data_IF_883149222223
#
_entry.id   IF_883149222223
#
_cell.length_a   1.000
_cell.length_b   1.000
_cell.length_c   1.000
_cell.angle_alpha   90.00
_cell.angle_beta   90.00
_cell.angle_gamma   90.00
#
_symmetry.space_group_name_H-M   'P 1'
#
loop_
_entity.id
_entity.type
_entity.pdbx_description
1 polymer ?
#
# COMPACT_ATOMS: atom_id res chain seq x y z
N UNK A 1 -8.30 -7.07 21.30
CA UNK A 1 -7.95 -8.10 20.34
C UNK A 1 -7.85 -7.30 18.68
N UNK A 2 -8.95 -6.16 18.77
CA UNK A 2 -8.85 -5.23 17.26
C UNK A 2 -7.59 -4.54 17.28
N UNK A 3 -7.04 -3.75 18.54
CA UNK A 3 -6.03 -2.77 18.69
C UNK A 3 -4.37 -4.02 17.87
N UNK A 4 -4.55 -4.74 18.36
CA UNK A 4 -3.17 -6.19 17.83
C UNK A 4 -3.56 -6.39 16.32
N UNK A 5 -5.19 -6.59 15.96
CA UNK A 5 -5.05 -6.77 14.55
C UNK A 5 -4.29 -4.98 13.67
N UNK A 6 -5.03 -4.27 13.90
CA UNK A 6 -4.08 -3.24 13.22
C UNK A 6 -2.68 -3.27 13.40
N UNK A 7 -2.14 -3.13 14.60
CA UNK A 7 -0.74 -3.00 14.43
C UNK A 7 -0.19 -3.92 13.56
N UNK A 8 -0.95 -5.63 13.46
CA UNK A 8 -0.19 -6.37 12.57
C UNK A 8 -0.71 -6.31 11.50
N UNK A 9 -1.64 -5.29 10.31
CA UNK A 9 -1.93 -5.32 9.65
C UNK A 9 -1.17 -4.14 9.09
N UNK A 10 -0.25 -3.04 9.88
CA UNK A 10 0.36 -1.16 9.75
C UNK A 10 1.88 -2.75 9.78
N UNK A 11 1.77 -3.64 10.44
CA UNK A 11 3.70 -4.95 10.25
C UNK A 11 3.47 -4.72 8.72
N UNK A 12 2.46 -5.60 8.08
CA UNK A 12 2.42 -5.68 6.66
C UNK A 12 2.60 -4.52 5.37
N UNK A 13 1.81 -3.52 6.03
CA UNK A 13 1.98 -2.69 5.46
C UNK A 13 3.53 -1.78 5.13
N UNK A 14 3.60 -1.80 6.88
CA UNK A 14 5.42 -1.30 6.64
C UNK A 14 6.58 -2.58 5.89
N UNK A 15 6.33 -3.66 6.17
CA UNK A 15 7.12 -4.63 5.20
C UNK A 15 7.67 -4.38 3.85
N UNK A 16 5.77 -4.38 3.22
CA UNK A 16 5.85 -3.89 1.98
C UNK A 16 6.31 -2.50 1.49
N UNK A 17 6.03 -1.36 2.29
CA UNK A 17 7.19 0.10 1.65
C UNK A 17 8.31 -0.17 1.87
N UNK A 18 8.79 -1.41 2.36
CA UNK A 18 10.32 -1.12 2.34
C UNK A 18 11.19 -2.12 1.15
N UNK A 19 10.23 -2.44 0.50
CA UNK A 19 10.42 -3.27 -0.69
C UNK A 19 10.22 -2.18 -1.92
N UNK A 20 11.32 -2.15 -2.77
CA UNK A 20 10.92 -1.41 -3.94
C UNK A 20 9.70 -1.89 -4.80
N UNK A 21 8.91 -1.07 -5.41
CA UNK A 21 7.42 -1.09 -6.22
C UNK A 21 6.51 -2.09 -5.86
N UNK A 22 6.43 -2.76 -4.21
CA UNK A 22 5.43 -3.12 -3.41
C UNK A 22 4.83 -1.76 -2.53
N UNK A 23 3.39 -1.52 -2.31
CA UNK A 23 3.48 -0.51 -1.82
C UNK A 23 2.39 -0.84 -0.45
N UNK A 24 2.40 -0.50 0.90
CA UNK A 24 1.78 -0.64 1.85
C UNK A 24 0.34 -0.44 1.61
N UNK A 25 0.24 0.80 0.88
CA UNK A 25 -1.71 0.58 0.24
C UNK A 25 -2.16 -0.05 -0.52
N UNK A 26 -1.44 -1.28 -0.96
CA UNK A 26 -1.79 -1.98 -1.48
C UNK A 26 -2.38 -3.69 -0.80
N UNK A 27 -1.30 -3.80 0.79
CA UNK A 27 -1.19 -4.71 1.59
C UNK A 27 -2.60 -3.84 2.53
N UNK A 28 -3.11 -2.78 2.84
CA UNK A 28 -4.36 -2.23 3.02
C UNK A 28 -5.52 -2.36 2.56
N UNK A 29 -5.34 -2.67 1.04
CA UNK A 29 -6.52 -2.62 0.14
C UNK A 29 -6.78 -4.31 0.35
N UNK A 30 -5.76 -5.07 0.47
CA UNK A 30 -6.28 -6.02 0.24
C UNK A 30 -6.46 -6.87 1.15
N UNK A 31 -5.63 -6.26 2.29
CA UNK A 31 -6.15 -6.65 4.28
C UNK A 31 -7.71 -6.16 4.53
N UNK A 32 -8.31 -4.97 3.81
CA UNK A 32 -9.34 -4.66 3.62
C UNK A 32 -9.81 -3.66 4.55
N UNK A 33 -8.58 -3.04 5.32
CA UNK A 33 -8.33 -1.52 5.88
C UNK A 33 -8.25 -0.51 5.12
N UNK A 34 -8.47 -0.76 3.88
CA UNK A 34 -8.20 0.72 3.06
C UNK A 34 -9.17 2.21 2.84
N UNK A 35 -10.40 1.37 3.15
CA UNK A 35 -11.27 2.56 3.24
C UNK A 35 -11.42 2.77 4.64
N UNK A 36 -11.19 2.21 5.60
CA UNK A 36 -11.21 2.92 6.91
C UNK A 36 -10.21 3.76 6.68
N UNK A 37 -8.57 3.70 6.56
CA UNK A 37 -7.56 4.56 6.59
C UNK A 37 -7.77 5.58 5.44
N UNK A 38 -8.55 5.55 4.35
CA UNK A 38 -8.77 6.93 3.23
C UNK A 38 -10.02 8.22 4.85
N UNK A 39 -11.15 7.17 5.18
CA UNK A 39 -12.00 7.85 5.59
C UNK A 39 -11.17 8.32 6.99
N UNK A 40 -10.45 7.84 7.91
CA UNK A 40 -9.51 8.23 8.75
C UNK A 40 -8.61 9.37 8.19
N UNK A 41 -7.95 9.21 7.63
CA UNK A 41 -7.04 10.78 6.84
C UNK A 41 -7.96 11.16 6.85
N UNK A 42 -9.09 11.12 5.36
CA UNK A 42 -10.22 12.45 5.43
C UNK A 42 -10.65 13.15 6.52
N UNK A 43 -11.24 12.26 7.42
CA UNK A 43 -11.66 12.98 9.04
C UNK A 43 -10.74 14.40 9.22
N UNK A 44 -9.90 14.15 9.12
CA UNK A 44 -8.55 15.46 9.46
C UNK A 44 -9.11 16.29 8.54
N UNK A 45 -10.32 17.32 8.76
CA UNK A 45 -10.66 18.37 8.06
C UNK A 45 -10.98 19.87 8.98
N UNK A 46 -11.06 20.62 8.70
CA UNK A 46 -11.01 21.95 9.75
C UNK A 46 -11.77 21.92 10.72
N UNK A 47 -13.22 20.44 11.01
CA UNK A 47 -14.22 20.69 12.04
C UNK A 47 -12.74 19.83 13.25
N UNK A 48 -12.38 19.18 12.54
CA UNK A 48 -10.99 18.40 13.28
C UNK A 48 -9.94 19.19 14.01
N UNK A 49 -9.60 20.05 13.44
CA UNK A 49 -8.90 21.27 13.93
C UNK A 49 -9.46 22.29 15.09
N UNK A 50 -10.89 22.47 14.54
CA UNK A 50 -11.35 23.19 15.63
C UNK A 50 -11.41 22.49 16.86
N UNK A 51 -11.97 21.17 16.98
CA UNK A 51 -11.78 20.20 18.22
C UNK A 51 -10.78 20.10 18.81
N UNK A 52 -9.65 20.46 18.55
CA UNK A 52 -8.26 20.21 18.61
C UNK A 52 -7.82 21.75 19.34
N UNK A 53 -8.38 22.80 18.90
CA UNK A 53 -7.91 24.29 19.22
C UNK A 53 -8.90 24.06 20.30
N UNK A 54 -9.93 23.72 20.30
CA UNK A 54 -11.10 23.97 21.38
C UNK A 54 -10.55 23.27 22.80
N UNK A 55 -9.27 22.73 22.68
CA UNK A 55 -8.97 21.79 23.64
C UNK A 55 -9.75 19.95 23.89
N UNK A 56 -10.69 19.74 23.18
CA UNK A 56 -11.45 19.01 22.92
C UNK A 56 -11.18 17.75 22.81
N UNK A 57 -10.04 17.11 23.03
CA UNK A 57 -9.11 15.87 22.43
C UNK A 57 -9.89 15.06 22.20
N UNK A 58 -10.85 14.42 22.87
CA UNK A 58 -11.43 13.08 23.28
C UNK A 58 -12.18 12.73 21.70
N UNK A 59 -13.14 14.01 21.67
CA UNK A 59 -13.94 14.09 20.12
C UNK A 59 -12.76 14.12 19.15
N UNK A 60 -11.93 14.95 19.19
CA UNK A 60 -10.88 14.54 17.75
C UNK A 60 -10.32 13.44 17.44
N UNK A 61 -10.09 13.15 18.63
CA UNK A 61 -9.31 11.63 18.69
C UNK A 61 -10.48 10.80 18.17
N UNK A 62 -11.43 10.70 18.54
CA UNK A 62 -12.67 9.44 18.05
C UNK A 62 -13.09 10.44 16.84
N UNK A 63 -12.83 11.69 16.08
CA UNK A 63 -13.75 12.32 14.74
C UNK A 63 -12.42 11.59 13.74
N UNK A 64 -11.14 11.12 13.85
CA UNK A 64 -10.33 10.71 12.86
C UNK A 64 -9.87 9.26 13.01
N UNK A 65 -10.66 8.66 14.01
CA UNK A 65 -10.60 7.20 14.17
C UNK A 65 -8.56 7.03 15.16
N UNK A 66 -8.37 7.98 15.63
CA UNK A 66 -6.94 8.41 16.22
C UNK A 66 -5.99 6.73 16.63
N UNK A 67 -7.38 5.99 17.04
CA UNK A 67 -6.57 4.76 17.47
C UNK A 67 -6.22 4.09 16.82
N UNK A 68 -7.15 3.57 15.48
CA UNK A 68 -6.94 2.98 14.41
C UNK A 68 -5.61 3.42 13.31
N UNK A 69 -5.32 5.00 13.50
CA UNK A 69 -4.50 5.66 13.08
C UNK A 69 -2.51 5.33 13.82
N UNK A 70 -3.26 5.12 15.05
CA UNK A 70 -1.93 5.39 16.03
C UNK A 70 -1.15 3.50 15.95
N UNK A 71 -1.96 2.74 16.32
CA UNK A 71 -2.21 1.25 15.67
C UNK A 71 -1.46 1.01 14.55
N UNK A 72 -2.07 1.43 13.62
CA UNK A 72 -1.70 0.88 12.11
C UNK A 72 -0.09 1.92 12.04
N UNK A 73 0.11 3.62 12.02
CA UNK A 73 1.36 3.67 12.04
C UNK A 73 2.49 3.40 13.06
N UNK A 74 2.08 2.63 14.47
CA UNK A 74 2.64 2.35 15.33
C UNK A 74 3.20 0.73 14.70
N UNK A 75 2.80 -0.02 14.02
CA UNK A 75 2.74 -1.48 13.16
C UNK A 75 3.82 -0.84 12.52
N UNK A 76 3.60 -0.01 11.03
CA UNK A 76 3.95 0.15 10.21
C UNK A 76 6.04 0.81 10.62
N UNK A 77 5.89 2.00 11.93
CA UNK A 77 7.15 1.59 12.07
C UNK A 77 8.22 0.95 12.32
N UNK A 78 7.32 0.01 13.57
CA UNK A 78 7.57 -1.18 13.67
C UNK A 78 8.32 -2.20 13.06
N UNK A 79 7.40 -2.17 12.09
CA UNK A 79 7.88 -3.05 11.26
C UNK A 79 8.86 -2.62 10.15
N UNK A 80 9.21 -1.35 9.98
CA UNK A 80 10.50 -0.76 8.94
C UNK A 80 11.69 -0.28 10.10
N UNK A 81 11.61 -0.46 11.16
CA UNK A 81 12.73 -0.87 12.14
C UNK A 81 13.18 -1.85 12.12
N UNK A 82 12.24 -2.93 12.42
CA UNK A 82 13.16 -4.08 12.73
C UNK A 82 12.96 -5.35 11.19
N UNK A 83 12.61 -5.09 10.48
CA UNK A 83 13.12 -5.42 8.85
C UNK A 83 13.47 -4.87 7.37
N UNK A 84 13.84 -3.23 8.20
CA UNK A 84 14.86 -2.88 7.22
C UNK A 84 16.39 -3.31 6.44
N UNK A 85 17.12 -3.62 7.61
CA UNK A 85 17.87 -4.22 7.46
C UNK A 85 17.65 -5.26 7.11
N UNK A 86 17.01 -6.77 6.95
CA UNK A 86 16.84 -7.56 6.62
C UNK A 86 16.24 -8.14 5.22
N UNK A 87 15.41 -6.83 4.79
CA UNK A 87 14.55 -7.01 3.64
C UNK A 87 15.75 -6.33 2.70
N UNK A 88 16.56 -5.31 2.81
CA UNK A 88 17.42 -4.36 2.17
C UNK A 88 18.50 -6.05 1.98
N UNK A 89 19.19 -6.41 3.08
CA UNK A 89 19.84 -7.70 2.84
C UNK A 89 19.11 -8.58 1.63
N UNK A 90 18.14 -9.31 1.77
CA UNK A 90 17.73 -10.01 1.15
C UNK A 90 17.01 -9.59 -0.24
N UNK A 91 17.41 -8.13 -0.82
CA UNK A 91 17.23 -7.48 -1.38
C UNK A 91 18.50 -7.84 -2.32
N UNK A 92 19.56 -7.62 -1.67
CA UNK A 92 20.86 -7.03 -2.53
C UNK A 92 21.43 -8.88 -2.50
N UNK A 93 21.10 -9.87 -1.57
CA UNK A 93 21.65 -11.49 -1.65
C UNK A 93 21.05 -12.59 -2.41
N UNK A 94 19.65 -12.16 -1.71
CA UNK A 94 18.61 -13.25 -2.30
C UNK A 94 17.43 -12.48 -3.31
N UNK A 95 17.66 -11.92 -4.29
CA UNK A 95 16.18 -11.00 -4.55
C UNK A 95 14.78 -11.88 -5.25
N UNK A 96 15.11 -12.74 -5.75
CA UNK A 96 14.62 -13.91 -6.66
C UNK A 96 13.59 -14.62 -5.71
N UNK A 97 13.69 -15.01 -4.28
CA UNK A 97 13.02 -16.05 -3.44
C UNK A 97 12.50 -14.43 -2.50
N UNK A 98 12.72 -13.15 -2.28
CA UNK A 98 12.10 -12.48 -2.24
C UNK A 98 10.98 -11.69 -2.80
N UNK A 99 11.43 -11.37 -4.14
CA UNK A 99 10.24 -11.52 -4.87
C UNK A 99 8.89 -12.44 -5.26
N UNK A 100 9.26 -13.69 -5.09
CA UNK A 100 8.17 -14.32 -5.06
C UNK A 100 7.67 -14.26 -3.79
N UNK A 101 8.64 -14.16 -2.46
CA UNK A 101 7.44 -13.86 -1.66
C UNK A 101 6.06 -13.08 -1.88
N UNK A 102 6.98 -11.59 -1.82
CA UNK A 102 5.61 -10.42 -2.78
C UNK A 102 5.05 -10.71 -3.54
N UNK A 103 5.07 -11.39 -4.35
CA UNK A 103 4.17 -12.50 -5.71
C UNK A 103 3.55 -13.16 -5.42
N UNK A 104 3.39 -13.81 -4.15
CA UNK A 104 2.65 -15.02 -3.63
C UNK A 104 1.70 -14.33 -2.90
N UNK A 105 2.27 -13.36 -1.99
CA UNK A 105 1.02 -12.52 -0.84
C UNK A 105 0.33 -11.75 -1.62
N UNK A 106 0.15 -11.30 -3.01
CA UNK A 106 -0.42 -10.29 -3.45
C UNK A 106 -1.28 -11.82 -4.61
N UNK A 107 -0.49 -12.61 -5.46
CA UNK A 107 -1.85 -13.52 -5.82
C UNK A 107 -2.70 -14.52 -4.38
N UNK A 108 -2.19 -14.69 -3.60
CA UNK A 108 -3.29 -15.40 -2.86
C UNK A 108 -4.09 -14.36 -2.35
N UNK A 109 -4.15 -13.03 -3.00
CA UNK A 109 -5.37 -11.68 -2.27
C UNK A 109 -6.01 -11.76 -3.13
N UNK A 110 -5.83 -11.95 -4.48
CA UNK A 110 -6.65 -11.55 -5.58
C UNK A 110 -8.20 -12.74 -5.13
N UNK A 111 -7.94 -13.50 -5.64
CA UNK A 111 -9.55 -14.18 -5.12
C UNK A 111 -10.49 -13.37 -4.21
N UNK A 112 -10.32 -12.84 -3.23
CA UNK A 112 -11.06 -12.39 -2.37
C UNK A 112 -11.52 -10.18 -2.90
N UNK A 113 -10.85 -9.93 -3.53
CA UNK A 113 -10.72 -8.77 -4.20
C UNK A 113 -11.73 -8.84 -5.47
N UNK A 114 -11.52 -10.07 -6.61
CA UNK A 114 -12.46 -10.16 -7.47
C UNK A 114 -13.88 -10.52 -7.01
N UNK A 115 -14.46 -11.04 -5.27
CA UNK A 115 -15.32 -10.93 -5.23
C UNK A 115 -16.10 -9.83 -4.42
N UNK A 116 -15.32 -8.85 -4.49
CA UNK A 116 -16.42 -7.77 -3.79
C UNK A 116 -16.73 -6.59 -4.83
N UNK A 117 -16.60 -6.61 -6.33
CA UNK A 117 -16.86 -6.16 -7.34
C UNK A 117 -17.87 -7.21 -7.82
N UNK A 118 -19.01 -6.56 -8.37
CA UNK A 118 -19.95 -6.67 -9.26
C UNK A 118 -19.49 -6.64 -10.68
N UNK A 119 -19.13 -7.50 -11.24
CA UNK A 119 -18.80 -7.25 -12.77
C UNK A 119 -19.95 -6.97 -13.68
N UNK A 120 -19.55 -6.07 -14.96
CA UNK A 120 -20.11 -5.54 -15.33
C UNK A 120 -19.35 -5.33 -16.66
N UNK A 121 -19.27 -5.09 -18.17
CA UNK A 121 -18.77 -5.00 -18.98
C UNK A 121 -17.89 -3.49 -19.36
N UNK A 122 -18.22 -2.45 -19.08
CA UNK A 122 -17.98 -1.27 -18.73
C UNK A 122 -16.54 -1.82 -17.61
N UNK A 123 -16.69 -2.06 -16.05
CA UNK A 123 -16.13 -2.41 -14.91
C UNK A 123 -14.88 -3.34 -15.70
N UNK A 124 -15.24 -4.52 -16.52
CA UNK A 124 -13.92 -5.17 -16.71
C UNK A 124 -13.09 -4.16 -17.85
N UNK A 125 -13.37 -3.46 -18.59
CA UNK A 125 -12.44 -2.42 -19.47
C UNK A 125 -11.64 -1.39 -18.30
N UNK A 126 -12.62 -0.57 -16.86
CA UNK A 126 -11.72 -0.19 -16.38
C UNK A 126 -10.64 -0.98 -15.14
N UNK A 127 -11.02 -2.70 -14.88
CA UNK A 127 -9.85 -3.33 -14.50
C UNK A 127 -8.71 -3.45 -15.53
N UNK A 128 -8.44 -3.69 -16.87
CA UNK A 128 -8.03 -3.95 -18.21
C UNK A 128 -7.25 -2.67 -18.76
N UNK A 129 -7.82 -1.09 -17.86
CA UNK A 129 -7.31 0.92 -17.60
C UNK A 129 -6.33 -0.16 -16.44
N UNK A 130 -6.50 -0.12 -15.20
CA UNK A 130 -5.53 -0.36 -14.16
C UNK A 130 -4.92 -1.29 -14.19
N UNK A 131 -4.97 -2.67 -15.40
CA UNK A 131 -3.63 -3.11 -15.92
C UNK A 131 -3.00 -2.07 -16.32
N UNK A 132 -3.06 -1.67 -17.31
CA UNK A 132 -2.51 -0.82 -18.10
C UNK A 132 -1.85 -0.07 -17.64
N UNK A 133 -2.17 0.87 -16.89
CA UNK A 133 -1.55 2.13 -16.19
C UNK A 133 -0.40 1.55 -15.25
N UNK A 134 -0.86 -0.16 -14.49
CA UNK A 134 0.14 -0.50 -13.48
C UNK A 134 1.66 -0.59 -14.78
N UNK A 135 1.34 -1.61 -15.64
CA UNK A 135 2.27 -1.73 -16.60
C UNK A 135 3.05 -0.92 -17.13
N UNK A 136 2.20 0.30 -18.01
CA UNK A 136 3.05 1.94 -18.35
C UNK A 136 3.78 1.81 -17.79
N UNK A 137 3.60 2.18 -15.83
CA UNK A 137 4.48 3.30 -14.86
C UNK A 137 6.59 2.27 -15.29
N UNK A 138 5.81 0.71 -15.78
CA UNK A 138 7.44 0.49 -15.77
C UNK A 138 8.17 0.85 -17.03
N UNK A 139 7.36 1.36 -17.67
CA UNK A 139 8.06 1.70 -19.16
C UNK A 139 8.60 3.00 -18.97
N UNK A 140 8.37 3.94 -18.23
CA UNK A 140 8.74 5.26 -17.90
C UNK A 140 9.97 5.72 -17.58
N UNK A 141 10.83 6.40 -18.42
CA UNK A 141 12.26 6.43 -18.26
C UNK A 141 12.12 7.64 -17.63
N UNK A 142 13.02 7.53 -16.33
CA UNK A 142 13.29 8.62 -15.41
C UNK A 142 13.67 9.84 -15.81
N UNK A 143 12.93 11.08 -15.80
CA UNK A 143 13.31 12.17 -16.41
C UNK A 143 14.68 13.27 -15.35
N UNK A 144 15.60 13.63 -16.25
CA UNK A 144 16.32 14.50 -15.04
C UNK A 144 16.70 15.83 -15.46
N UNK A 145 16.19 17.03 -14.38
CA UNK A 145 16.36 18.28 -14.42
C UNK A 145 17.40 18.57 -13.38
N UNK A 146 17.36 19.87 -13.15
CA UNK A 146 17.64 20.91 -12.06
C UNK A 146 16.89 20.95 -11.48
N UNK A 147 16.31 20.61 -9.93
CA UNK A 147 15.43 20.53 -9.36
C UNK A 147 15.09 22.14 -9.09
N UNK A 148 13.88 22.67 -9.18
CA UNK A 148 13.39 24.28 -8.51
C UNK A 148 12.82 24.03 -7.26
N UNK A 149 12.60 25.11 -6.34
CA UNK A 149 12.10 24.68 -4.77
C UNK A 149 10.59 24.52 -4.72
N UNK A 150 10.04 24.77 -6.08
CA UNK A 150 8.83 24.74 -5.63
C UNK A 150 8.56 22.84 -6.25
N UNK A 151 9.20 22.18 -6.87
CA UNK A 151 9.08 21.48 -7.48
C UNK A 151 9.19 19.90 -6.45
N UNK A 152 9.74 20.14 -5.10
CA UNK A 152 9.70 19.48 -3.85
C UNK A 152 8.25 19.49 -3.15
N UNK A 153 7.59 20.71 -3.63
CA UNK A 153 6.41 20.51 -3.02
C UNK A 153 5.40 19.72 -3.79
N UNK A 154 5.76 19.74 -4.78
CA UNK A 154 4.72 18.84 -6.09
C UNK A 154 5.10 17.42 -5.69
N UNK A 155 6.36 17.00 -5.97
CA UNK A 155 7.04 16.18 -5.75
C UNK A 155 6.43 15.31 -4.51
N UNK A 156 6.03 16.29 -3.40
CA UNK A 156 5.80 15.32 -1.96
C UNK A 156 4.20 14.67 -2.36
N UNK A 157 3.89 16.37 -2.70
CA UNK A 157 2.50 15.68 -2.98
C UNK A 157 2.14 14.63 -3.71
N UNK A 158 2.48 14.56 -5.10
CA UNK A 158 2.59 13.40 -6.11
C UNK A 158 3.08 12.21 -5.24
N UNK A 159 3.94 12.03 -4.54
CA UNK A 159 4.24 10.80 -4.00
C UNK A 159 3.44 10.91 -2.90
N UNK A 160 2.91 11.04 -1.99
CA UNK A 160 2.52 10.58 -0.86
C UNK A 160 0.61 10.21 -1.49
N UNK A 161 0.38 10.96 -3.01
CA UNK A 161 -1.41 10.25 -3.06
C UNK A 161 -0.71 9.07 -3.80
N UNK A 162 0.67 8.75 -4.17
CA UNK A 162 1.19 7.66 -5.66
C UNK A 162 1.16 6.90 -4.40
N UNK A 163 1.58 6.83 -2.77
CA UNK A 163 1.68 5.67 -1.83
C UNK A 163 0.40 5.36 -1.27
N UNK A 164 -0.53 6.28 -1.14
CA UNK A 164 -1.92 6.16 -0.78
C UNK A 164 -2.40 4.65 -1.82
N UNK A 165 -2.09 5.07 -2.91
CA UNK A 165 -2.73 4.55 -4.02
C UNK A 165 -2.39 3.25 -4.29
N UNK A 166 -3.71 1.96 -3.96
CA UNK A 166 -3.26 0.72 -4.12
C UNK A 166 -2.33 0.39 -5.34
N UNK A 167 -1.23 -0.59 -5.40
CA UNK A 167 -0.20 -1.20 -6.73
C UNK A 167 0.54 0.00 -7.39
N UNK A 168 0.79 1.40 -6.58
CA UNK A 168 1.12 2.29 -6.78
C UNK A 168 2.67 3.04 -5.74
N UNK A 169 4.04 3.03 -5.74
CA UNK A 169 4.91 3.23 -5.18
C UNK A 169 5.50 4.55 -5.02
N UNK A 170 5.09 5.28 -4.05
CA UNK A 170 5.45 7.23 -3.93
C UNK A 170 7.42 7.16 -4.15
N UNK A 171 7.85 6.31 -3.90
CA UNK A 171 9.41 6.04 -3.86
C UNK A 171 9.89 5.82 -5.36
N UNK A 172 8.79 5.16 -6.28
CA UNK A 172 9.18 5.11 -8.09
C UNK A 172 8.68 6.24 -8.66
N UNK A 173 7.63 6.86 -8.00
CA UNK A 173 6.50 7.92 -8.93
C UNK A 173 8.05 8.76 -8.34
N UNK A 174 8.92 9.30 -7.26
CA UNK A 174 9.91 10.07 -7.34
C UNK A 174 11.46 9.91 -8.32
N UNK A 175 11.33 8.43 -8.48
CA UNK A 175 12.57 8.22 -9.51
C UNK A 175 11.75 9.09 -11.00
N UNK A 176 10.45 8.40 -11.33
CA UNK A 176 10.30 8.65 -12.79
C UNK A 176 10.34 10.09 -13.04
N UNK A 177 10.00 11.00 -12.07
CA UNK A 177 9.83 12.49 -11.94
C UNK A 177 11.26 12.92 -11.74
N UNK A 178 12.51 12.18 -11.47
CA UNK A 178 13.56 13.17 -11.39
C UNK A 178 13.82 13.49 -10.10
N UNK A 179 13.16 13.49 -9.10
CA UNK A 179 12.98 14.04 -7.51
C UNK A 179 13.66 13.09 -6.71
N UNK A 180 13.69 11.99 -6.67
CA UNK A 180 14.19 11.37 -5.82
C UNK A 180 15.27 11.24 -5.43
N UNK A 181 16.46 11.67 -6.14
CA UNK A 181 18.26 11.71 -5.93
C UNK A 181 17.69 13.08 -4.82
N UNK A 182 17.30 14.58 -5.27
CA UNK A 182 17.16 15.63 -5.16
C UNK A 182 16.39 15.62 -3.24
N UNK A 183 15.56 14.52 -3.20
CA UNK A 183 14.69 14.53 -1.88
C UNK A 183 16.03 13.34 -1.14
N UNK A 184 16.56 12.66 -1.44
CA UNK A 184 17.42 11.85 -0.77
C UNK A 184 18.65 12.78 -0.10
N UNK A 185 18.97 13.69 -1.00
CA UNK A 185 20.28 14.60 -0.92
C UNK A 185 19.80 15.17 0.42
N UNK A 186 18.51 16.20 0.17
CA UNK A 186 18.34 17.14 0.95
C UNK A 186 18.00 16.23 3.02
N UNK A 187 17.91 14.90 2.63
CA UNK A 187 17.28 14.20 3.86
C UNK A 187 18.68 14.16 4.70
N UNK A 188 19.40 13.67 3.54
CA UNK A 188 21.45 13.39 3.85
C UNK A 188 21.72 14.38 4.66
N UNK A 189 21.89 15.69 4.22
CA UNK A 189 22.21 17.04 4.54
C UNK A 189 21.46 17.52 5.48
N UNK A 190 20.23 17.19 6.03
CA UNK A 190 19.47 17.97 6.93
C UNK A 190 18.74 19.00 6.25
N UNK A 191 18.26 19.25 5.01
CA UNK A 191 18.63 21.00 4.20
C UNK A 191 16.90 20.76 5.20
N UNK A 192 16.64 21.42 6.20
CA UNK A 192 15.24 21.57 6.53
C UNK A 192 14.19 22.34 5.84
N UNK A 193 14.89 23.43 4.85
CA UNK A 193 14.00 23.91 4.17
C UNK A 193 13.14 23.11 3.17
N UNK A 194 13.92 22.54 2.31
CA UNK A 194 13.71 21.92 1.81
C UNK A 194 12.84 20.17 2.08
N UNK A 195 13.21 19.77 2.84
CA UNK A 195 12.35 18.86 3.51
C UNK A 195 11.16 19.68 4.74
N UNK A 196 11.06 20.78 5.15
CA UNK A 196 9.56 21.69 5.08
C UNK A 196 8.79 21.60 4.29
N UNK A 197 9.16 22.17 2.73
CA UNK A 197 8.60 22.24 1.67
C UNK A 197 7.79 20.83 0.71
N UNK A 198 8.97 19.51 0.77
CA UNK A 198 8.57 18.40 0.87
C UNK A 198 6.91 17.42 1.29
N UNK A 199 7.40 18.01 3.00
CA UNK A 199 6.82 17.78 3.68
C UNK A 199 5.54 18.36 3.76
N UNK A 200 5.11 19.53 3.52
CA UNK A 200 4.13 20.26 3.33
C UNK A 200 3.46 19.71 1.92
N UNK A 201 3.78 19.65 0.97
CA UNK A 201 3.58 18.81 -0.35
C UNK A 201 2.55 17.84 0.49
N UNK A 202 3.35 16.89 0.77
CA UNK A 202 2.84 15.66 1.64
C UNK A 202 1.53 15.26 2.19
N UNK A 203 1.54 16.96 3.04
CA UNK A 203 0.28 16.97 3.75
C UNK A 203 -0.79 17.81 3.12
N UNK A 204 -0.53 18.78 2.11
CA UNK A 204 -1.51 18.76 0.93
C UNK A 204 -1.97 18.02 0.34
N UNK A 205 -1.10 16.73 -0.52
CA UNK A 205 -1.82 15.67 -1.20
C UNK A 205 -2.19 14.90 -0.20
N UNK A 206 -1.62 14.42 0.66
CA UNK A 206 -2.82 13.23 1.38
C UNK A 206 -4.13 13.29 2.16
N UNK A 207 -4.20 14.71 2.08
CA UNK A 207 -5.49 15.35 2.73
C UNK A 207 -6.66 15.68 1.61
N UNK A 208 -6.09 16.51 0.60
CA UNK A 208 -6.83 16.08 -0.56
C UNK A 208 -7.53 15.28 -1.23
N UNK A 209 -6.26 13.96 -1.56
CA UNK A 209 -6.54 12.66 -2.88
C UNK A 209 -7.16 12.28 -1.50
N UNK A 210 -7.06 11.98 -0.40
CA UNK A 210 -7.37 10.88 0.64
C UNK A 210 -9.55 10.75 0.63
N UNK A 211 -9.33 12.52 0.25
CA UNK A 211 -10.65 12.44 0.13
C UNK A 211 -11.42 12.49 -0.99
N UNK A 212 -10.68 12.98 -1.82
CA UNK A 212 -11.01 12.29 -3.69
C UNK A 212 -11.43 10.95 -3.51
N UNK A 213 -10.33 9.79 -3.12
CA UNK A 213 -11.02 8.83 -2.99
C UNK A 213 -11.86 8.19 -2.06
N UNK A 214 -11.77 8.90 -0.95
CA UNK A 214 -12.99 8.32 0.18
C UNK A 214 -14.39 8.23 -0.89
N UNK A 215 -14.51 9.78 -1.53
CA UNK A 215 -15.90 10.19 -2.05
C UNK A 215 -15.89 9.18 -3.06
N UNK A 216 -14.61 8.80 -3.90
CA UNK A 216 -15.23 7.95 -4.87
C UNK A 216 -15.84 6.49 -4.92
N UNK A 217 -14.83 5.95 -3.55
CA UNK A 217 -14.91 4.65 -2.91
C UNK A 217 -16.67 4.82 -2.50
N UNK A 218 -17.00 6.06 -1.86
CA UNK A 218 -18.60 6.22 -1.31
C UNK A 218 -19.57 5.55 -2.47
N UNK A 219 -19.27 6.52 -3.48
CA UNK A 219 -20.05 6.87 -4.42
C UNK A 219 -20.23 5.92 -6.24
N UNK A 220 -18.76 5.53 -6.31
CA UNK A 220 -18.70 4.27 -7.16
C UNK A 220 -18.08 3.33 -6.90
N UNK A 221 -17.88 2.73 -5.92
CA UNK A 221 -17.65 1.51 -5.20
C UNK A 221 -16.89 0.36 -5.95
N UNK A 222 -17.78 0.08 -7.06
CA UNK A 222 -17.46 -1.52 -7.56
C UNK A 222 -16.36 -1.20 -9.50
N UNK A 223 -16.77 0.81 -9.02
CA UNK A 223 -15.97 0.89 -10.28
C UNK A 223 -14.82 1.18 -9.96
N UNK A 224 -14.49 1.80 -8.69
CA UNK A 224 -13.39 2.06 -7.99
C UNK A 224 -12.30 0.60 -7.89
N UNK A 225 -12.75 -0.09 -7.23
CA UNK A 225 -12.25 -1.28 -6.74
C UNK A 225 -11.90 -2.09 -8.57
N UNK A 226 -12.20 -2.11 -9.23
CA UNK A 226 -12.45 -2.59 -10.30
C UNK A 226 -11.34 -2.31 -11.26
N UNK A 227 -11.04 -0.80 -11.19
CA UNK A 227 -10.21 -0.04 -11.27
C UNK A 227 -8.68 -0.64 -10.50
N UNK A 228 -8.68 -0.25 -9.15
CA UNK A 228 -7.52 -0.48 -8.06
C UNK A 228 -7.11 -2.15 -8.11
N UNK A 229 -7.84 -2.74 -8.71
CA UNK A 229 -7.77 -4.58 -8.37
C UNK A 229 -7.02 -4.70 -9.68
N UNK A 230 -7.51 -4.12 -10.84
CA UNK A 230 -6.39 -4.04 -12.21
C UNK A 230 -4.93 -3.64 -11.89
N UNK A 231 -4.83 -2.52 -10.79
CA UNK A 231 -3.55 -1.73 -10.84
C UNK A 231 -2.48 -2.90 -9.98
N UNK A 232 -3.47 -3.37 -8.87
CA UNK A 232 -2.82 -4.79 -7.98
C UNK A 232 -2.73 -5.81 -8.85
N UNK A 233 -3.21 -6.47 -9.71
CA UNK A 233 -3.08 -7.63 -10.62
C UNK A 233 -1.85 -6.85 -11.86
N UNK A 234 -1.41 -5.66 -12.44
CA UNK A 234 -0.35 -4.97 -12.80
C UNK A 234 0.48 -5.39 -12.34
N UNK A 235 0.45 -5.13 -10.83
CA UNK A 235 1.90 -4.88 -10.45
C UNK A 235 2.65 -6.56 -9.87
N UNK A 236 2.07 -7.07 -10.10
CA UNK A 236 2.29 -8.99 -10.45
C UNK A 236 3.21 -8.80 -11.37
N UNK A 237 3.45 -8.33 -12.47
CA UNK A 237 4.77 -8.33 -13.35
C UNK A 237 5.48 -7.28 -12.82
N UNK A 238 5.68 -6.43 -12.20
CA UNK A 238 6.87 -5.40 -11.55
C UNK A 238 7.66 -6.32 -10.80
N UNK A 239 6.55 -7.41 -9.71
CA UNK A 239 7.04 -8.01 -8.93
C UNK A 239 7.46 -9.47 -8.87
N UNK A 240 7.62 -10.16 -10.34
CA UNK A 240 7.78 -11.21 -11.48
C UNK A 240 9.04 -11.78 -10.67
N UNK A 241 9.37 -13.23 -9.93
CA UNK A 241 10.37 -13.71 -9.48
C UNK A 241 11.83 -13.44 -10.35
N UNK A 242 10.79 -14.35 -11.37
CA UNK A 242 12.14 -15.01 -12.36
C UNK A 242 12.23 -13.87 -13.52
N UNK A 243 13.25 -12.94 -13.53
CA UNK A 243 13.30 -11.81 -14.53
C UNK A 243 15.35 -11.39 -14.76
N UNK A 244 15.51 -10.93 -15.57
CA UNK A 244 17.09 -10.23 -15.58
C UNK A 244 16.77 -8.81 -16.46
N UNK A 245 17.12 -7.84 -15.43
CA UNK A 245 16.24 -6.42 -15.91
C UNK A 245 14.86 -6.28 -16.80
N UNK A 246 14.89 -6.26 -17.96
CA UNK A 246 13.26 -6.18 -18.69
C UNK A 246 12.92 -7.56 -18.56
N UNK A 247 13.47 -8.48 -19.39
CA UNK A 247 13.66 -9.49 -19.26
C UNK A 247 13.02 -10.87 -18.88
N UNK A 248 11.58 -11.03 -19.13
CA UNK A 248 11.24 -12.27 -18.28
C UNK A 248 11.31 -13.50 -18.27
N UNK A 249 11.35 -14.52 -17.61
CA UNK A 249 11.83 -15.89 -17.69
C UNK A 249 10.68 -16.88 -17.06
N UNK A 250 10.57 -17.94 -17.79
CA UNK A 250 9.72 -18.71 -16.71
C UNK A 250 10.95 -19.57 -15.78
N UNK A 251 10.29 -20.19 -14.40
CA UNK A 251 10.69 -20.68 -13.62
C UNK A 251 12.34 -21.45 -14.37
N UNK A 252 11.75 -22.44 -15.24
CA UNK A 252 12.58 -23.30 -15.68
C UNK A 252 13.64 -22.45 -16.60
N UNK A 253 13.24 -21.55 -17.72
CA UNK A 253 14.07 -20.90 -18.12
C UNK A 253 15.14 -20.01 -17.95
N UNK A 254 14.77 -19.64 -16.58
CA UNK A 254 15.38 -18.92 -15.27
C UNK A 254 16.61 -20.03 -14.80
N UNK A 255 16.32 -20.87 -14.50
CA UNK A 255 17.38 -21.68 -13.75
C UNK A 255 18.11 -22.89 -14.56
N UNK A 256 17.84 -22.40 -16.08
CA UNK A 256 18.93 -23.24 -17.22
C UNK A 256 20.20 -22.11 -16.92
N UNK A 257 19.14 -20.52 -17.48
CA UNK A 257 20.60 -19.58 -17.44
C UNK A 257 21.36 -19.06 -16.09
N UNK A 258 20.45 -19.42 -15.14
CA UNK A 258 20.87 -18.77 -13.61
C UNK A 258 21.57 -19.51 -12.70
N UNK A 259 21.46 -21.06 -13.31
CA UNK A 259 21.00 -22.00 -12.19
C UNK A 259 20.15 -22.21 -11.33
N UNK A 260 19.65 -23.49 -10.61
CA UNK A 260 18.86 -23.89 -9.78
C UNK A 260 18.88 -23.64 -8.74
N UNK A 261 19.66 -23.08 -8.10
CA UNK A 261 20.38 -22.56 -6.23
C UNK A 261 18.92 -21.73 -5.92
N UNK A 262 18.28 -20.82 -6.73
CA UNK A 262 17.36 -19.81 -5.98
C UNK A 262 16.38 -20.68 -6.06
N UNK A 263 16.03 -21.17 -7.25
CA UNK A 263 14.17 -22.18 -7.44
C UNK A 263 13.81 -22.54 -6.14
N UNK A 264 14.62 -23.67 -5.81
CA UNK A 264 13.62 -23.68 -4.89
C UNK A 264 13.38 -23.01 -3.73
N UNK A 265 14.49 -22.42 -2.95
CA UNK A 265 13.66 -21.26 -1.79
C UNK A 265 12.75 -20.10 -2.29
N UNK A 266 12.59 -19.96 -3.44
CA UNK A 266 11.80 -19.29 -4.01
C UNK A 266 10.70 -19.67 -3.98
N UNK A 267 10.39 -21.17 -4.23
CA UNK A 267 8.83 -21.93 -3.96
C UNK A 267 8.60 -22.14 -2.80
N UNK A 268 8.90 -22.08 -1.85
CA UNK A 268 9.46 -22.30 -0.36
C UNK A 268 8.91 -20.81 -0.15
N UNK A 269 9.28 -19.84 0.00
CA UNK A 269 9.02 -17.95 -0.10
C UNK A 269 7.62 -17.74 -0.89
N UNK A 270 7.32 -18.55 -1.79
CA UNK A 270 5.77 -18.11 -2.41
C UNK A 270 4.66 -19.11 -1.48
N UNK A 271 5.15 -20.19 -0.95
CA UNK A 271 4.13 -21.04 -0.18
C UNK A 271 3.82 -20.62 0.84
N UNK A 272 4.64 -20.56 1.37
CA UNK A 272 5.18 -19.46 3.24
C UNK A 272 4.45 -18.04 2.51
N UNK A 273 4.33 -17.23 1.59
CA UNK A 273 3.43 -15.83 1.66
C UNK A 273 1.90 -16.21 1.14
N UNK A 274 1.94 -17.37 0.89
CA UNK A 274 0.46 -17.54 0.52
C UNK A 274 -0.22 -18.11 1.76
N UNK A 275 0.46 -18.74 2.70
CA UNK A 275 0.13 -19.18 4.04
C UNK A 275 -0.06 -18.04 5.09
N UNK A 276 0.84 -16.98 4.98
CA UNK A 276 1.10 -15.58 5.39
C UNK A 276 -0.23 -14.88 5.12
N UNK A 277 -0.01 -15.09 3.57
CA UNK A 277 -1.81 -13.97 3.14
C UNK A 277 -2.56 -14.53 4.04
N UNK A 278 -3.23 -15.78 3.93
CA UNK A 278 -4.36 -16.74 4.10
C UNK A 278 -4.35 -16.51 5.93
N UNK A 279 -3.48 -16.36 6.30
CA UNK A 279 -3.57 -16.02 8.28
C UNK A 279 -3.90 -14.42 8.09
N UNK A 280 -3.18 -13.48 7.42
CA UNK A 280 -3.86 -12.02 7.70
C UNK A 280 -4.92 -12.03 7.24
N UNK A 281 -5.37 -12.50 5.97
CA UNK A 281 -7.25 -12.18 5.42
C UNK A 281 -8.02 -12.82 6.55
N UNK A 282 -7.86 -13.99 7.43
CA UNK A 282 -8.77 -14.58 8.59
C UNK A 282 -8.09 -14.19 10.08
N UNK A 283 -7.25 -12.94 10.05
CA UNK A 283 -6.86 -12.48 11.16
C UNK A 283 -7.81 -11.90 12.67
N UNK A 284 -8.88 -12.04 11.96
CA UNK A 284 -9.89 -12.22 12.73
C UNK A 284 -10.59 -13.03 13.77
N UNK A 285 -10.69 -14.37 12.62
CA UNK A 285 -11.13 -15.57 12.94
C UNK A 285 -10.07 -16.36 14.00
N UNK A 286 -8.65 -15.86 13.80
CA UNK A 286 -7.61 -16.32 14.20
C UNK A 286 -7.49 -15.81 15.99
N UNK A 287 -7.75 -14.37 15.99
CA UNK A 287 -7.33 -13.31 17.02
C UNK A 287 -8.82 -13.77 18.03
N UNK A 288 -10.04 -13.92 17.45
CA UNK A 288 -11.37 -13.59 17.89
C UNK A 288 -12.24 -14.70 17.96
N UNK A 289 -11.52 -16.15 18.45
CA UNK A 289 -12.04 -17.61 18.55
C UNK A 289 -13.66 -16.91 19.09
N UNK A 290 -14.33 -17.69 17.62
CA UNK A 290 -15.79 -17.49 17.97
C UNK A 290 -16.59 -16.36 18.71
N UNK A 291 -16.48 -15.03 18.11
CA UNK A 291 -17.43 -14.02 17.97
C UNK A 291 -19.06 -13.80 17.71
N UNK A 292 -19.92 -14.89 18.27
CA UNK A 292 -21.21 -14.60 17.67
C UNK A 292 -21.66 -13.68 16.64
N UNK A 293 -22.27 -13.76 15.46
CA UNK A 293 -23.00 -12.90 15.25
C UNK A 293 -23.67 -11.66 15.89
N UNK A 294 -23.73 -10.65 15.77
CA UNK A 294 -24.20 -9.29 16.71
C UNK A 294 -25.58 -9.68 16.43
N UNK A 295 -26.18 -10.17 17.64
CA UNK A 295 -27.88 -10.28 17.90
C UNK A 295 -28.07 -9.00 18.65
N UNK A 296 -28.10 -7.45 18.14
CA UNK A 296 -28.40 -6.36 18.74
C UNK A 296 -29.27 -5.65 17.94
N UNK A 297 -29.99 -6.43 16.74
CA UNK A 297 -30.72 -4.89 15.84
C UNK A 297 -31.94 -6.10 15.62
N UNK A 298 -32.48 -7.12 16.58
CA UNK A 298 -33.93 -7.78 16.08
C UNK A 298 -34.59 -7.60 17.81
N UNK A 299 -34.90 -6.65 18.61
CA UNK A 299 -35.65 -5.84 19.77
C UNK A 299 -35.38 -4.44 19.81
N UNK A 300 -36.39 -4.06 18.59
CA UNK A 300 -36.68 -2.43 19.12
C UNK A 300 -38.03 -2.87 17.62
N UNK A 301 -38.85 -3.59 17.10
CA UNK A 301 -39.64 -3.48 16.11
C UNK A 301 -40.65 -4.78 17.30
N UNK A 302 -41.06 -4.33 18.10
CA UNK A 302 -42.21 -5.17 18.67
C UNK A 302 -42.61 -4.17 20.44
N UNK A 303 -43.16 -3.19 20.07
CA UNK A 303 -43.86 -2.45 20.86
C UNK A 303 -45.19 -1.23 20.18
#
# INVERSE_FOLDING_TARGET
MQYLQWIIKGMAMGAADVVPGVSGGTLAFILGIYERLLAAISGINLTALRLFSRGQWRAFWQQIDGSFLCCLVGGILLSIFSLATLISWLLEYRPVPLWAFFNGLILAALPPLFKVVKWSLPRVGLFGIGILVALSMGLLTPVSFTPELWMFFVAGAVAICAMILPGISGSFILLIVGMYAPVILAVKELDIAILFLFASGCVVGILSFSRFLNWLLKHYHDVSVAFLTGIVVGSVYKMWPWRDENVIYTPAGFAEKFGQHDLMLSVISFIAAVFVMLALLNLEKILGGSASPDKRTAASNKE
#
